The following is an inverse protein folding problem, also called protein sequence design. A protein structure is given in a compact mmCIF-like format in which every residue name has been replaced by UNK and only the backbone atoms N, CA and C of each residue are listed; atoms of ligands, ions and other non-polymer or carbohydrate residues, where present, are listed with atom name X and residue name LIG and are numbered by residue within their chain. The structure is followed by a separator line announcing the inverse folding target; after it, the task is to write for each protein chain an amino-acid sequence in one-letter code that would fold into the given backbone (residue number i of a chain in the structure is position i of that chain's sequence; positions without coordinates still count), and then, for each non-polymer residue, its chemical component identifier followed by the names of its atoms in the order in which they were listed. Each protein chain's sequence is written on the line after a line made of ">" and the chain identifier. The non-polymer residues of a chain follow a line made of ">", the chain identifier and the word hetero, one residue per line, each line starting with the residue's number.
data_IF_708210164562
#
_entry.id   IF_708210164562
#
_cell.length_a   1.000
_cell.length_b   1.000
_cell.length_c   1.000
_cell.angle_alpha   90.00
_cell.angle_beta   90.00
_cell.angle_gamma   90.00
#
_symmetry.space_group_name_H-M   'P 1'
#
loop_
_entity.id
_entity.type
_entity.pdbx_description
1 polymer ?
#
# COMPACT_ATOMS: atom_id res chain seq x y z
N UNK A 1 -18.04 7.54 -1.03
CA UNK A 1 -17.15 6.07 -1.00
C UNK A 1 -16.00 6.00 -0.25
N UNK A 2 -16.68 5.92 0.99
CA UNK A 2 -16.11 5.44 2.68
C UNK A 2 -15.78 4.28 2.68
N UNK A 3 -14.23 4.11 2.52
CA UNK A 3 -14.15 2.48 3.36
C UNK A 3 -12.83 2.54 2.39
N UNK A 4 -12.29 2.85 1.59
CA UNK A 4 -11.17 2.42 0.36
C UNK A 4 -9.40 3.56 1.12
N UNK A 5 -8.57 3.23 0.62
CA UNK A 5 -7.53 3.92 0.40
C UNK A 5 -7.52 4.79 -0.69
N UNK A 6 -7.49 6.51 -0.96
CA UNK A 6 -6.65 6.75 -2.13
C UNK A 6 -5.29 6.44 -2.00
N UNK A 7 -4.62 6.73 -2.71
CA UNK A 7 -3.23 6.59 -3.43
C UNK A 7 -2.41 7.21 -2.29
N UNK A 8 -2.55 8.86 -2.46
CA UNK A 8 -2.21 9.97 -1.42
C UNK A 8 -2.66 9.79 0.05
N UNK A 9 -3.81 8.76 0.62
CA UNK A 9 -4.03 8.41 1.63
C UNK A 9 -3.18 7.55 2.39
N UNK A 10 -2.98 6.32 1.83
CA UNK A 10 -2.10 5.22 2.11
C UNK A 10 -0.71 5.80 1.86
N UNK A 11 -0.18 6.50 0.85
CA UNK A 11 1.22 7.03 0.85
C UNK A 11 1.54 8.19 2.06
N UNK A 12 0.82 8.75 2.51
CA UNK A 12 1.26 9.74 3.47
C UNK A 12 1.48 9.01 4.96
N UNK A 13 1.02 8.11 4.99
CA UNK A 13 0.91 7.17 6.33
C UNK A 13 1.94 5.86 5.99
N UNK A 14 2.43 5.15 4.93
CA UNK A 14 3.10 4.51 4.17
C UNK A 14 3.63 4.89 3.03
N UNK A 15 4.90 5.46 2.82
CA UNK A 15 5.22 6.38 1.05
C UNK A 15 5.99 4.97 0.49
N UNK A 16 4.54 5.13 -0.55
CA UNK A 16 5.07 4.28 -1.49
C UNK A 16 5.12 4.46 -3.27
N UNK A 17 5.24 3.74 -4.09
CA UNK A 17 5.12 3.87 -5.44
C UNK A 17 3.64 4.02 -5.72
N UNK A 18 3.61 4.53 -6.68
CA UNK A 18 1.98 4.57 -7.07
C UNK A 18 1.92 2.99 -7.59
N UNK A 19 2.55 2.86 -8.89
CA UNK A 19 2.67 1.24 -9.40
C UNK A 19 2.50 -0.02 -8.34
N UNK A 20 3.01 0.33 -7.25
CA UNK A 20 3.25 -1.01 -6.16
C UNK A 20 1.72 -0.50 -5.52
N UNK A 21 0.81 0.79 -5.36
CA UNK A 21 -0.28 0.86 -4.77
C UNK A 21 -1.45 0.09 -5.74
N UNK A 22 -1.25 0.19 -6.83
CA UNK A 22 -1.95 -0.27 -8.45
C UNK A 22 -1.77 -1.44 -8.28
N UNK A 23 -0.52 -2.22 -8.29
CA UNK A 23 -0.06 -4.05 -8.57
C UNK A 23 -0.90 -4.18 -7.46
N UNK A 24 -0.78 -4.27 -6.17
CA UNK A 24 -1.10 -4.51 -4.98
C UNK A 24 -2.72 -4.42 -4.54
N UNK A 25 -3.50 -3.97 -5.21
CA UNK A 25 -4.58 -3.28 -5.02
C UNK A 25 -4.51 -2.74 -3.71
N UNK A 26 -4.40 -1.54 -2.97
CA UNK A 26 -3.61 -0.85 -1.90
C UNK A 26 -4.82 -0.12 -1.89
N UNK A 27 -6.01 0.25 -2.52
CA UNK A 27 -6.90 0.62 -2.03
C UNK A 27 -7.65 -0.17 -1.10
N UNK A 28 -8.07 -1.55 -1.35
CA UNK A 28 -8.14 -2.07 0.07
C UNK A 28 -7.63 -2.36 1.16
N UNK A 29 -6.88 -2.37 1.67
CA UNK A 29 -5.98 -2.38 2.49
C UNK A 29 -6.56 -1.77 3.93
N UNK A 30 -7.38 -0.68 3.22
CA UNK A 30 -8.39 -0.23 4.80
C UNK A 30 -8.85 -0.74 5.01
N UNK A 31 -9.75 -1.88 4.44
CA UNK A 31 -10.63 -2.95 4.68
C UNK A 31 -9.98 -4.08 5.64
N UNK A 32 -8.83 -4.25 5.11
CA UNK A 32 -7.97 -5.27 5.58
C UNK A 32 -7.51 -4.58 6.86
N UNK A 33 -7.19 -3.96 7.34
CA UNK A 33 -6.95 -3.05 8.71
C UNK A 33 -8.05 -3.16 9.07
N UNK A 34 -8.83 -2.91 8.85
CA UNK A 34 -10.24 -2.37 9.35
C UNK A 34 -10.99 -4.27 10.29
N UNK A 35 -10.65 -5.14 9.19
CA UNK A 35 -10.98 -6.51 9.63
C UNK A 35 -9.61 -7.44 10.69
N UNK A 36 -8.46 -6.83 10.63
CA UNK A 36 -7.84 -7.12 12.04
C UNK A 36 -6.92 -7.40 10.91
N UNK A 37 -6.72 -8.37 9.31
CA UNK A 37 -5.95 -9.05 8.94
C UNK A 37 -4.53 -8.79 8.96
N UNK A 38 -4.50 -7.50 8.56
CA UNK A 38 -2.65 -6.76 9.06
C UNK A 38 -2.99 -5.37 9.35
N UNK A 39 -1.30 -4.88 9.63
CA UNK A 39 -1.43 -3.60 10.38
C UNK A 39 -0.89 -2.43 9.92
N UNK A 40 -0.32 -1.20 9.71
CA UNK A 40 -0.05 -0.39 9.28
C UNK A 40 1.16 -0.55 8.83
N UNK A 41 1.85 -1.29 10.29
CA UNK A 41 3.17 -1.70 10.71
C UNK A 41 3.45 -2.45 9.53
N UNK A 42 3.15 -3.91 9.58
CA UNK A 42 3.21 -4.80 8.37
C UNK A 42 3.17 -4.70 7.76
N UNK A 43 2.06 -3.45 6.70
CA UNK A 43 2.53 -2.72 5.74
C UNK A 43 3.46 -2.21 5.00
N UNK A 44 4.06 -1.26 6.18
CA UNK A 44 5.40 -0.38 6.06
C UNK A 44 6.57 -1.20 5.82
N UNK A 45 6.56 -2.24 6.64
CA UNK A 45 8.06 -3.62 5.96
C UNK A 45 7.65 -4.27 4.74
N UNK A 46 6.50 -4.43 4.47
CA UNK A 46 6.29 -4.86 3.13
C UNK A 46 6.52 -4.00 2.04
N UNK A 47 6.17 -3.29 2.10
CA UNK A 47 6.53 -1.95 1.51
C UNK A 47 8.13 -1.89 1.47
N UNK A 48 8.75 -1.49 2.18
CA UNK A 48 10.16 -1.27 2.48
C UNK A 48 10.70 -2.76 2.14
N UNK A 49 10.62 -4.09 1.92
CA UNK A 49 10.83 -5.08 1.68
C UNK A 49 10.98 -5.33 -0.30
N UNK A 50 9.22 -5.48 -0.26
CA UNK A 50 9.27 -5.64 -1.99
C UNK A 50 9.06 -4.55 -3.05
N UNK A 51 9.38 -3.08 -2.09
CA UNK A 51 9.26 -1.97 -3.18
C UNK A 51 10.22 -1.85 -4.60
N UNK A 52 11.33 -2.33 -4.00
CA UNK A 52 12.42 -2.45 -5.32
C UNK A 52 12.11 -3.09 -6.25
N UNK A 53 11.02 -4.04 -5.93
CA UNK A 53 11.05 -5.08 -7.47
C UNK A 53 9.86 -3.84 -8.26
N UNK A 54 9.30 -2.73 -7.66
CA UNK A 54 8.75 -1.70 -8.48
C UNK A 54 9.47 -0.60 -8.92
N UNK A 55 10.73 -0.75 -8.63
CA UNK A 55 11.04 0.21 -9.02
C UNK A 55 11.72 0.02 -10.51
N UNK A 56 12.30 -1.43 -11.05
CA UNK A 56 12.31 -1.56 -12.40
C UNK A 56 11.62 -1.80 -13.18
N UNK A 57 10.14 -1.34 -13.20
CA UNK A 57 9.48 -1.47 -14.14
C UNK A 57 9.03 -0.39 -14.64
N UNK A 58 9.44 0.84 -14.27
CA UNK A 58 9.58 2.31 -14.56
C UNK A 58 10.37 2.82 -15.33
N UNK A 59 11.86 2.03 -15.85
CA UNK A 59 12.66 2.02 -17.09
C UNK A 59 12.42 1.28 -18.50
#
# INVERSE_FOLDING_TARGET
>A
MYGLYTYEELNSLVPMQEIMFDAVNGQYLKVAIGKGIITIEQISELVERYGRLFEQVAA
#
